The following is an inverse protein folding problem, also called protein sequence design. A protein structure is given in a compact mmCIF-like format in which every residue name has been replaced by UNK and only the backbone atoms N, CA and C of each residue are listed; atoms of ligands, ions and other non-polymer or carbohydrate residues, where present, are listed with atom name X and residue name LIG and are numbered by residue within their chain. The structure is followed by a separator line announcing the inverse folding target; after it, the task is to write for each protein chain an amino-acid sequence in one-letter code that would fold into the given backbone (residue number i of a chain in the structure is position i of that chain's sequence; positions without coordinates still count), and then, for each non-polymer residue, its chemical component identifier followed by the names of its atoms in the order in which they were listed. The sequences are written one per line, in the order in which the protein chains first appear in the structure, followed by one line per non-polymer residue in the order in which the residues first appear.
data_IF_037186264472
#
_entry.id   IF_037186264472
#
_cell.length_a   1.000
_cell.length_b   1.000
_cell.length_c   1.000
_cell.angle_alpha   90.00
_cell.angle_beta   90.00
_cell.angle_gamma   90.00
#
_symmetry.space_group_name_H-M   'P 1'
#
loop_
_entity.id
_entity.type
_entity.pdbx_description
1 polymer ?
#
# COMPACT_ATOMS: atom_id res chain seq x y z
N UNK A 1 -3.22 -25.78 14.92
CA UNK A 1 -3.77 -25.59 13.78
C UNK A 1 -3.63 -24.63 12.50
N UNK A 2 -4.24 -23.16 13.21
CA UNK A 2 -3.86 -22.00 12.16
C UNK A 2 -2.85 -21.75 11.87
N UNK A 3 -1.22 -21.94 13.12
CA UNK A 3 -0.11 -21.35 12.72
C UNK A 3 0.56 -22.12 11.42
N UNK A 4 -0.01 -23.60 11.55
CA UNK A 4 0.42 -24.86 10.14
C UNK A 4 -0.04 -24.35 8.69
N UNK A 5 -0.90 -23.89 8.84
CA UNK A 5 -2.04 -23.38 7.40
C UNK A 5 -1.38 -22.34 7.38
N UNK A 6 -1.27 -21.62 7.64
CA UNK A 6 -0.50 -20.27 7.38
C UNK A 6 0.93 -19.92 7.49
N UNK A 7 1.78 -21.03 8.12
CA UNK A 7 3.10 -21.70 8.02
C UNK A 7 3.40 -22.66 6.38
N UNK A 8 2.02 -23.08 5.84
CA UNK A 8 2.15 -23.27 4.72
C UNK A 8 1.83 -22.23 3.42
N UNK A 9 0.61 -21.57 4.27
CA UNK A 9 0.08 -20.60 2.99
C UNK A 9 1.57 -19.24 2.58
N UNK A 10 2.52 -19.46 3.49
CA UNK A 10 3.47 -18.25 3.73
C UNK A 10 4.73 -19.26 2.53
N UNK A 11 4.82 -20.70 3.12
CA UNK A 11 5.94 -21.24 2.29
C UNK A 11 4.98 -21.79 0.22
N UNK A 12 4.07 -22.41 0.25
CA UNK A 12 3.20 -22.33 -0.90
C UNK A 12 3.54 -20.63 -1.16
N UNK A 13 3.40 -19.75 -0.88
CA UNK A 13 3.59 -18.25 -1.39
C UNK A 13 4.80 -17.81 -1.63
N UNK A 14 5.84 -18.28 -1.14
CA UNK A 14 7.10 -17.87 -1.22
C UNK A 14 7.69 -18.69 -2.44
N UNK A 15 6.86 -19.92 -2.65
CA UNK A 15 7.54 -21.19 -3.69
C UNK A 15 7.06 -20.73 -4.84
N UNK A 16 5.46 -19.92 -5.01
CA UNK A 16 5.10 -19.26 -6.19
C UNK A 16 5.49 -18.24 -7.30
N UNK A 17 6.11 -17.37 -5.51
CA UNK A 17 6.33 -16.17 -6.12
C UNK A 17 7.94 -15.92 -6.30
N UNK A 18 8.90 -17.05 -5.67
CA UNK A 18 10.12 -17.49 -6.14
C UNK A 18 10.43 -18.32 -7.15
N UNK A 19 9.49 -19.08 -7.41
CA UNK A 19 9.89 -20.43 -8.45
C UNK A 19 8.63 -20.06 -9.85
N UNK A 20 8.60 -19.23 -9.79
CA UNK A 20 7.36 -18.53 -11.12
C UNK A 20 8.46 -17.16 -11.43
N UNK A 21 9.59 -17.92 -12.39
CA UNK A 21 10.14 -16.80 -13.71
C UNK A 21 9.04 -17.06 -14.76
N UNK A 22 7.75 -17.37 -14.39
CA UNK A 22 6.63 -18.51 -15.24
C UNK A 22 5.63 -17.78 -15.29
N UNK A 23 4.75 -17.07 -15.99
CA UNK A 23 3.50 -15.91 -15.63
C UNK A 23 2.74 -16.41 -15.24
N UNK A 24 2.43 -16.49 -14.15
CA UNK A 24 0.91 -17.13 -13.14
C UNK A 24 0.01 -16.30 -14.12
N UNK A 25 -0.76 -17.41 -14.27
CA UNK A 25 -1.88 -16.48 -14.68
C UNK A 25 -2.96 -16.10 -14.02
N UNK A 26 -3.84 -15.15 -14.72
CA UNK A 26 -4.74 -13.86 -14.15
C UNK A 26 -5.43 -14.63 -12.78
N UNK A 27 -6.20 -15.27 -12.82
CA UNK A 27 -7.13 -16.20 -11.64
C UNK A 27 -5.96 -16.63 -10.44
N UNK A 28 -4.79 -16.78 -10.56
CA UNK A 28 -3.69 -17.30 -9.72
C UNK A 28 -3.27 -16.13 -8.78
N UNK A 29 -3.29 -15.15 -9.89
CA UNK A 29 -2.32 -13.85 -9.37
C UNK A 29 -4.04 -13.31 -8.44
N UNK A 30 -4.89 -13.60 -8.30
CA UNK A 30 -6.04 -13.10 -7.89
C UNK A 30 -6.09 -13.88 -6.23
N UNK A 31 -5.98 -15.28 -6.68
CA UNK A 31 -5.81 -16.38 -5.39
C UNK A 31 -4.55 -15.39 -4.74
N UNK A 32 -3.04 -14.97 -5.17
CA UNK A 32 -2.53 -14.58 -4.24
C UNK A 32 -2.63 -13.59 -3.23
N UNK A 33 -3.45 -12.56 -4.45
CA UNK A 33 -3.77 -11.23 -3.60
C UNK A 33 -5.10 -11.59 -2.52
N UNK A 34 -5.63 -12.40 -2.84
CA UNK A 34 -6.83 -12.57 -1.57
C UNK A 34 -6.20 -13.08 -0.16
N UNK A 35 -4.91 -13.97 -0.20
CA UNK A 35 -4.01 -14.92 0.40
C UNK A 35 -3.42 -13.43 1.42
N UNK A 36 -2.62 -12.65 0.46
CA UNK A 36 -2.08 -11.75 1.06
C UNK A 36 -2.85 -10.29 1.79
N UNK A 37 -4.51 -10.14 1.65
CA UNK A 37 -5.30 -9.57 1.69
C UNK A 37 -5.70 -10.01 3.51
N UNK A 38 -5.77 -10.97 3.64
CA UNK A 38 -5.72 -12.15 4.98
C UNK A 38 -4.52 -11.59 5.84
N UNK A 39 -3.40 -11.90 5.36
CA UNK A 39 -2.06 -12.15 5.88
C UNK A 39 -1.75 -10.37 6.27
N UNK A 40 -1.87 -9.51 5.99
CA UNK A 40 -1.54 -8.49 5.35
C UNK A 40 -2.53 -7.39 7.09
N UNK A 41 -3.36 -8.00 7.49
CA UNK A 41 -4.62 -7.78 8.53
C UNK A 41 -4.23 -8.78 9.05
N UNK A 42 -3.43 -9.49 9.87
CA UNK A 42 -2.79 -10.07 10.34
C UNK A 42 -2.07 -9.13 11.55
N UNK A 43 -2.30 -9.42 12.67
CA UNK A 43 -1.51 -8.88 14.03
C UNK A 43 -0.04 -9.23 14.40
N UNK A 44 0.28 -10.24 13.76
CA UNK A 44 1.51 -10.88 13.98
C UNK A 44 2.90 -10.54 13.43
N UNK A 45 3.41 -9.92 13.81
CA UNK A 45 4.58 -8.74 13.71
C UNK A 45 6.03 -9.75 13.15
N UNK A 46 5.75 -10.98 13.49
CA UNK A 46 7.27 -12.03 12.75
C UNK A 46 7.01 -11.93 11.45
N UNK A 47 5.25 -12.96 11.11
CA UNK A 47 4.71 -12.99 10.21
C UNK A 47 4.65 -11.87 9.31
N UNK A 48 3.97 -10.85 9.31
CA UNK A 48 4.24 -9.48 8.88
C UNK A 48 5.83 -9.20 7.92
N UNK A 49 6.32 -9.01 8.76
CA UNK A 49 8.04 -8.86 8.30
C UNK A 49 8.23 -9.87 7.32
N UNK A 50 7.89 -11.46 7.18
CA UNK A 50 7.78 -12.33 6.65
C UNK A 50 7.45 -12.04 5.10
N UNK A 51 5.96 -11.47 5.32
CA UNK A 51 4.84 -11.26 4.33
C UNK A 51 5.37 -9.87 3.35
N UNK A 52 6.15 -8.88 3.59
CA UNK A 52 6.59 -7.68 3.28
C UNK A 52 7.70 -8.16 2.54
N UNK A 53 8.81 -9.17 2.69
CA UNK A 53 9.51 -9.76 1.86
C UNK A 53 8.55 -10.44 0.43
N UNK A 54 7.86 -11.37 0.72
CA UNK A 54 6.67 -11.92 -0.32
C UNK A 54 6.20 -10.80 -1.13
N UNK A 55 5.58 -9.66 -0.02
CA UNK A 55 4.75 -9.09 -1.09
C UNK A 55 5.55 -8.15 -2.46
N UNK A 56 7.04 -7.77 -1.93
CA UNK A 56 8.07 -6.97 -2.56
C UNK A 56 8.37 -8.27 -4.01
N UNK A 57 8.39 -8.86 -3.87
CA UNK A 57 8.94 -10.17 -5.13
C UNK A 57 7.59 -10.09 -5.63
N UNK A 58 6.23 -10.22 -5.38
CA UNK A 58 5.09 -10.47 -5.91
C UNK A 58 4.67 -8.95 -6.75
N UNK A 59 4.77 -7.79 -6.13
CA UNK A 59 4.60 -6.53 -6.61
C UNK A 59 5.56 -6.37 -7.89
N UNK A 60 6.69 -6.45 -7.75
CA UNK A 60 7.93 -6.37 -8.75
C UNK A 60 7.58 -7.28 -9.97
N UNK A 61 7.27 -8.28 -9.51
CA UNK A 61 6.62 -9.63 -10.51
C UNK A 61 5.62 -9.63 -11.24
N UNK A 62 4.80 -8.87 -10.88
CA UNK A 62 3.39 -9.04 -11.36
C UNK A 62 2.44 -7.33 -11.67
N UNK A 63 3.07 -6.81 -10.78
CA UNK A 63 2.40 -5.15 -11.21
C UNK A 63 1.51 -4.69 -12.01
N UNK A 64 2.26 -5.21 -13.24
CA UNK A 64 1.00 -4.91 -14.66
C UNK A 64 -0.13 -5.22 -14.30
N UNK A 65 -0.75 -6.51 -13.55
CA UNK A 65 -1.69 -7.21 -13.50
C UNK A 65 -2.59 -6.78 -12.22
N UNK A 66 -1.87 -6.33 -11.57
CA UNK A 66 -2.06 -5.30 -10.16
C UNK A 66 -2.96 -4.62 -9.74
N UNK A 67 -3.60 -3.62 -11.09
CA UNK A 67 -3.96 -2.21 -10.82
C UNK A 67 -5.26 -2.14 -10.40
N UNK A 68 -6.43 -3.24 -10.09
CA UNK A 68 -7.07 -3.33 -9.74
C UNK A 68 -7.25 -3.03 -7.63
N UNK A 69 -5.96 -4.22 -7.42
CA UNK A 69 -5.47 -4.18 -6.28
C UNK A 69 -4.73 -3.34 -5.49
N UNK A 70 -3.92 -2.37 -6.42
CA UNK A 70 -3.36 -1.12 -5.98
C UNK A 70 -3.57 -0.45 -4.59
N UNK A 71 -5.22 0.02 -4.95
CA UNK A 71 -6.09 0.73 -3.86
C UNK A 71 -5.83 -0.16 -2.48
N UNK A 72 -6.51 -0.88 -2.42
CA UNK A 72 -6.42 -2.18 -1.31
C UNK A 72 -4.55 -1.91 -0.78
N UNK A 73 -4.16 -2.57 -1.49
CA UNK A 73 -2.57 -2.88 -1.11
C UNK A 73 -2.10 -0.84 -0.27
N UNK A 74 -2.33 -0.03 -1.13
CA UNK A 74 -1.56 0.87 -0.45
C UNK A 74 -2.25 1.71 0.53
N UNK A 75 -3.82 1.57 0.47
CA UNK A 75 -4.52 1.59 1.83
C UNK A 75 -4.00 0.69 3.24
N UNK A 76 -3.14 -0.14 3.18
CA UNK A 76 -3.08 -1.28 4.56
C UNK A 76 -2.04 -0.72 4.46
N UNK A 77 -0.65 -0.86 3.45
CA UNK A 77 0.71 -0.32 3.31
C UNK A 77 1.00 1.12 4.19
N UNK A 78 0.32 2.28 3.99
CA UNK A 78 0.27 3.25 4.29
C UNK A 78 -0.84 3.29 6.33
N UNK A 79 -1.96 2.85 5.91
CA UNK A 79 -2.24 2.57 7.50
C UNK A 79 -1.19 1.99 8.47
N UNK A 80 -0.73 1.02 7.72
CA UNK A 80 0.20 -0.03 8.47
C UNK A 80 1.75 0.74 9.15
N UNK A 81 1.97 1.71 8.02
CA UNK A 81 3.17 2.56 8.01
C UNK A 81 3.28 3.54 9.33
N UNK A 82 1.57 4.32 9.22
CA UNK A 82 1.46 4.79 10.59
C UNK A 82 1.19 4.70 12.26
N UNK A 83 0.95 2.94 12.14
CA UNK A 83 1.38 2.56 13.57
C UNK A 83 1.87 1.60 13.68
N UNK A 84 2.65 1.32 12.49
CA UNK A 84 3.41 0.33 13.33
C UNK A 84 5.13 1.31 13.59
N UNK A 85 5.56 0.66 15.20
CA UNK A 85 6.90 1.02 15.65
C UNK A 85 8.26 0.37 15.52
N UNK A 86 7.92 -1.12 15.84
CA UNK A 86 8.92 -2.23 15.96
C UNK A 86 10.03 -2.31 14.30
N UNK A 87 10.75 -1.62 14.62
CA UNK A 87 12.37 -1.41 13.29
C UNK A 87 12.62 -2.81 12.59
N UNK A 88 11.72 -3.91 13.41
CA UNK A 88 11.75 -4.96 12.49
C UNK A 88 11.07 -5.00 11.53
N UNK A 89 9.71 -4.20 11.73
CA UNK A 89 9.00 -4.39 10.90
C UNK A 89 9.14 -3.45 9.87
N UNK A 90 8.52 -2.37 10.63
CA UNK A 90 9.47 -1.01 9.32
C UNK A 90 9.96 -0.74 8.29
N UNK A 91 11.19 -1.60 8.64
CA UNK A 91 12.35 -1.37 7.80
C UNK A 91 11.68 -2.09 6.19
N UNK A 92 11.04 -3.66 6.20
CA UNK A 92 10.34 -3.84 5.29
C UNK A 92 9.41 -3.48 5.05
N UNK A 93 8.66 -2.97 5.25
CA UNK A 93 7.05 -2.36 5.51
C UNK A 93 7.70 -0.82 4.72
N UNK A 94 8.87 -0.50 4.62
CA UNK A 94 9.26 0.68 3.87
C UNK A 94 9.90 0.53 2.54
N UNK A 95 10.55 -0.77 2.57
CA UNK A 95 10.80 -1.20 1.52
C UNK A 95 9.58 -1.43 0.26
N UNK A 96 8.49 -2.08 0.74
CA UNK A 96 7.76 -2.44 0.20
C UNK A 96 6.51 -1.03 -0.29
N UNK A 97 6.55 -0.15 0.61
CA UNK A 97 6.21 0.90 -0.05
C UNK A 97 7.02 1.31 -1.37
N UNK A 98 8.16 1.60 -0.95
CA UNK A 98 9.35 1.65 -1.94
C UNK A 98 9.03 1.08 -3.17
N UNK A 99 9.61 0.13 -3.26
CA UNK A 99 8.98 -1.07 -4.53
C UNK A 99 7.32 -0.70 -4.68
N UNK A 100 6.44 -0.35 -4.48
CA UNK A 100 5.21 -0.19 -4.41
C UNK A 100 5.81 1.16 -5.37
N UNK A 101 5.73 2.16 -4.86
CA UNK A 101 6.18 3.62 -5.38
C UNK A 101 6.98 3.25 -6.99
N UNK A 102 7.98 2.85 -7.20
CA UNK A 102 8.92 2.56 -8.12
C UNK A 102 8.86 1.52 -9.53
N UNK A 103 7.06 0.59 -8.76
CA UNK A 103 7.30 -0.20 -10.01
C UNK A 103 5.82 0.16 -10.56
N UNK A 104 4.65 0.73 -9.93
CA UNK A 104 3.47 0.75 -10.71
C UNK A 104 3.64 2.21 -11.42
N UNK A 105 2.69 2.55 -12.49
CA UNK A 105 2.51 3.44 -12.89
C UNK A 105 2.27 5.09 -12.15
N UNK A 106 2.58 5.95 -12.03
CA UNK A 106 2.36 6.93 -10.97
C UNK A 106 1.78 7.23 -11.03
N UNK A 107 0.70 7.45 -12.11
CA UNK A 107 -0.94 7.80 -12.31
C UNK A 107 -2.07 6.88 -11.65
N UNK A 108 -1.88 5.72 -11.68
CA UNK A 108 -2.34 4.45 -10.69
C UNK A 108 -2.13 4.67 -9.75
N UNK A 109 -1.31 5.43 -8.92
CA UNK A 109 -0.79 5.28 -7.20
C UNK A 109 -1.35 6.74 -6.91
N UNK A 110 -1.43 7.39 -8.12
CA UNK A 110 -2.23 8.58 -7.52
C UNK A 110 -3.94 8.82 -7.43
N UNK A 111 -4.84 8.13 -8.30
CA UNK A 111 -5.60 7.76 -8.32
C UNK A 111 -5.94 6.68 -7.23
N UNK A 112 -4.92 5.58 -7.21
CA UNK A 112 -5.92 4.63 -5.65
C UNK A 112 -5.65 5.52 -4.38
N UNK A 113 -4.86 6.37 -4.54
CA UNK A 113 -4.29 7.01 -3.19
C UNK A 113 -5.80 8.31 -3.01
N UNK A 114 -6.04 9.31 -3.95
CA UNK A 114 -6.92 10.17 -3.80
C UNK A 114 -8.61 9.34 -3.73
N UNK A 115 -8.94 7.95 -4.32
CA UNK A 115 -9.84 6.90 -3.76
C UNK A 115 -10.10 6.85 -2.24
N UNK A 116 -8.88 6.36 -1.82
CA UNK A 116 -8.44 5.75 -0.44
C UNK A 116 -8.97 7.34 0.85
N UNK A 117 -8.72 8.44 0.24
CA UNK A 117 -8.17 9.84 1.02
C UNK A 117 -9.80 10.20 0.48
N UNK A 118 -10.62 9.90 -0.35
CA UNK A 118 -12.26 9.96 -0.11
C UNK A 118 -13.67 9.46 0.35
N UNK A 119 -12.64 7.57 0.75
CA UNK A 119 -13.21 6.91 1.10
C UNK A 119 -14.36 7.41 2.27
N UNK A 120 -15.46 7.39 2.72
CA UNK A 120 -16.47 7.31 3.53
C UNK A 120 -15.67 6.75 4.72
N UNK A 121 -15.98 5.18 4.40
CA UNK A 121 -16.15 4.42 5.13
C UNK A 121 -14.90 3.93 5.68
N UNK A 122 -13.49 4.34 4.94
CA UNK A 122 -12.46 4.78 6.23
C UNK A 122 -12.07 5.98 7.45
N UNK A 123 -11.22 5.41 8.53
CA UNK A 123 -11.19 6.93 8.98
C UNK A 123 -9.69 6.55 9.79
N UNK A 124 -8.67 7.30 8.44
CA UNK A 124 -7.47 6.77 8.85
C UNK A 124 -6.56 7.31 10.84
N UNK A 125 -6.23 6.64 11.23
CA UNK A 125 -5.70 7.74 12.29
C UNK A 125 -4.54 8.43 11.82
N UNK A 126 -4.29 9.52 12.50
CA UNK A 126 -3.43 11.16 12.50
C UNK A 126 -2.47 10.72 11.47
N UNK A 127 -1.66 9.56 11.88
CA UNK A 127 -0.38 9.05 11.93
C UNK A 127 -0.47 8.40 10.05
N UNK A 128 -1.42 7.82 9.76
CA UNK A 128 -1.57 7.34 8.66
C UNK A 128 -1.91 8.28 7.61
N UNK A 129 -2.85 9.41 8.13
CA UNK A 129 -3.11 10.63 7.32
C UNK A 129 -1.93 10.50 6.79
N UNK A 130 -0.58 11.15 7.94
CA UNK A 130 0.41 11.74 7.56
C UNK A 130 1.45 10.90 7.00
N UNK A 131 1.51 9.41 6.80
CA UNK A 131 2.40 8.82 5.95
C UNK A 131 1.71 8.95 4.52
N UNK A 132 0.28 8.68 4.28
CA UNK A 132 -0.63 9.16 2.68
C UNK A 132 0.14 10.35 2.41
N UNK A 133 0.34 11.71 3.07
CA UNK A 133 1.01 12.91 2.67
C UNK A 133 1.99 12.84 1.80
N UNK A 134 3.08 12.18 3.30
CA UNK A 134 3.91 11.94 2.86
C UNK A 134 4.62 11.22 1.38
N UNK A 135 3.60 9.93 1.40
CA UNK A 135 3.43 9.07 -0.32
C UNK A 135 3.21 9.95 -1.27
N UNK A 136 2.08 10.95 -1.11
CA UNK A 136 1.61 11.21 -1.86
C UNK A 136 2.47 12.97 -2.50
N UNK A 137 3.57 13.01 -1.71
CA UNK A 137 4.11 14.30 -1.59
C UNK A 137 5.38 13.69 -2.73
N UNK A 138 6.25 12.45 -2.26
CA UNK A 138 7.31 11.69 -3.07
C UNK A 138 6.95 11.25 -4.27
N UNK A 139 5.58 10.36 -4.32
CA UNK A 139 5.20 10.13 -5.77
C UNK A 139 4.65 11.21 -6.92
N UNK A 140 4.28 12.78 -6.37
CA UNK A 140 4.60 13.80 -7.23
C UNK A 140 5.80 14.26 -7.45
N UNK A 141 6.88 14.01 -6.76
CA UNK A 141 8.00 14.77 -6.69
C UNK A 141 8.43 14.04 -8.04
N UNK A 142 8.17 12.55 -8.34
CA UNK A 142 8.85 11.41 -9.72
C UNK A 142 7.37 12.09 -11.10
N UNK A 143 6.66 12.92 -10.81
CA UNK A 143 5.79 12.44 -11.92
C UNK A 143 6.18 13.43 -12.57
N UNK A 144 6.16 13.48 -14.08
CA UNK A 144 6.44 14.48 -14.96
C UNK A 144 4.82 15.56 -15.13
N UNK A 145 5.06 16.85 -14.98
CA UNK A 145 4.14 17.89 -15.66
C UNK A 145 3.54 17.61 -17.04
N UNK A 146 2.21 17.54 -16.32
CA UNK A 146 1.21 17.74 -17.46
C UNK A 146 0.85 16.38 -17.82
N UNK A 147 0.60 15.14 -16.76
CA UNK A 147 -0.08 13.96 -17.01
C UNK A 147 -1.43 14.06 -17.01
N UNK A 148 -2.33 13.45 -18.39
CA UNK A 148 -3.65 13.61 -18.45
C UNK A 148 -4.42 12.80 -17.24
N UNK A 149 -4.59 13.36 -15.81
CA UNK A 149 -5.44 13.22 -14.66
C UNK A 149 -6.89 13.30 -14.82
N UNK A 150 -7.75 12.13 -14.11
CA UNK A 150 -9.19 12.63 -14.16
C UNK A 150 -9.14 13.80 -12.61
N UNK A 151 -9.13 14.83 -13.08
CA UNK A 151 -9.45 16.18 -12.65
C UNK A 151 -10.23 16.16 -10.96
N UNK A 152 -11.51 15.24 -11.25
CA UNK A 152 -12.31 15.18 -10.00
C UNK A 152 -11.69 14.43 -8.88
N UNK A 153 -11.54 13.35 -9.37
CA UNK A 153 -10.78 12.51 -8.10
C UNK A 153 -9.68 13.09 -7.51
N UNK A 154 -8.85 14.12 -7.95
CA UNK A 154 -7.86 14.74 -7.14
C UNK A 154 -8.91 16.16 -6.69
N UNK A 155 -9.63 16.55 -7.20
CA UNK A 155 -10.49 17.86 -6.55
C UNK A 155 -11.21 17.35 -5.39
N UNK A 156 -11.46 16.17 -5.12
CA UNK A 156 -12.21 15.65 -4.06
C UNK A 156 -11.21 15.13 -3.30
N UNK A 157 -10.22 14.37 -3.51
CA UNK A 157 -8.84 14.02 -2.46
C UNK A 157 -8.20 15.38 -1.63
N UNK A 158 -8.35 16.37 -2.67
CA UNK A 158 -7.46 17.70 -2.11
C UNK A 158 -8.79 18.52 -1.11
N UNK A 159 -9.40 18.79 -1.43
CA UNK A 159 -10.61 18.96 -0.42
C UNK A 159 -10.68 18.35 0.54
N UNK A 160 -10.70 17.05 0.89
CA UNK A 160 -10.67 16.16 2.38
C UNK A 160 -8.90 16.37 2.88
N UNK A 161 -8.37 16.25 1.94
CA UNK A 161 -7.18 16.97 2.92
C UNK A 161 -7.01 17.98 3.45
N UNK A 162 -7.78 19.15 2.71
CA UNK A 162 -8.33 20.46 3.52
C UNK A 162 -8.93 20.02 5.10
N UNK A 163 -9.63 19.08 5.39
CA UNK A 163 -11.01 19.21 5.90
C UNK A 163 -9.56 18.15 7.10
N UNK A 164 -8.88 17.50 6.72
CA UNK A 164 -8.00 17.23 7.82
C UNK A 164 -7.04 17.95 8.68
N UNK A 165 -6.23 18.99 7.42
CA UNK A 165 -5.71 20.08 8.35
C UNK A 165 -6.46 21.05 9.30
N UNK A 166 -7.20 21.58 9.44
CA UNK A 166 -8.69 21.87 9.64
C UNK A 166 -9.08 21.46 11.08
N UNK A 167 -8.89 20.08 11.43
CA UNK A 167 -9.01 19.24 12.25
C UNK A 167 -8.15 19.39 13.26
N UNK A 168 -8.46 20.24 14.56
CA UNK A 168 -7.42 20.21 15.93
C UNK A 168 -6.79 18.72 16.21
N UNK A 169 -7.44 17.97 15.95
CA UNK A 169 -6.60 16.47 16.26
C UNK A 169 -5.46 16.28 15.57
N UNK A 170 -5.22 17.05 14.15
CA UNK A 170 -4.28 16.62 12.91
C UNK A 170 -2.89 17.12 13.26
N UNK A 171 -2.88 17.85 13.86
CA UNK A 171 -1.32 18.73 14.47
C UNK A 171 -0.24 18.23 13.82
N UNK A 172 -0.02 16.84 13.73
CA UNK A 172 1.39 15.91 13.07
C UNK A 172 1.07 16.22 11.91
N UNK A 173 0.40 16.13 11.69
CA UNK A 173 -0.15 16.45 9.58
C UNK A 173 0.68 18.20 8.89
N UNK A 174 0.43 19.03 9.82
CA UNK A 174 0.57 20.33 9.37
C UNK A 174 2.19 20.29 9.50
N UNK A 175 3.07 19.02 9.77
CA UNK A 175 4.46 19.16 10.10
C UNK A 175 4.87 18.07 8.95
N UNK A 176 3.95 17.79 7.67
CA UNK A 176 4.45 17.28 6.60
C UNK A 176 4.98 18.38 5.96
N UNK A 177 6.40 18.58 5.22
CA UNK A 177 6.67 19.29 4.15
C UNK A 177 5.98 18.78 3.06
N UNK A 178 4.92 19.52 2.60
CA UNK A 178 4.26 19.83 1.18
C UNK A 178 5.14 20.07 0.68
#
# INVERSE_FOLDING_TARGET
LWSVIFYCAVIVLSFLTFRSRRNLPPPDIKKVCDVLNKLLTEGNHKLLSMVMDILNVFVSSYHDSLGDWLQFLLLRLLHKSGVEILPTVVQPLNMALKAVRTTFRPELQLVAICKNIQDPIQTPPVKAKAATLNYLHELLQGMEQGSSLSRDEIRGAVQKIFQWMEDPKNVTIKLVRL
#
